data_IF_814430483154
#
_entry.id   IF_814430483154
#
_cell.length_a   1.000
_cell.length_b   1.000
_cell.length_c   1.000
_cell.angle_alpha   90.00
_cell.angle_beta   90.00
_cell.angle_gamma   90.00
#
_symmetry.space_group_name_H-M   'P 1'
#
loop_
_entity.id
_entity.type
_entity.pdbx_description
1 polymer ?
#
# COMPACT_ATOMS: atom_id res chain seq x y z
N UNK A 1 15.77 -1.63 -4.75
CA UNK A 1 14.81 -1.10 -5.10
C UNK A 1 13.57 -0.84 -4.08
N UNK A 2 13.14 -2.04 -3.77
CA UNK A 2 12.22 -2.08 -2.17
C UNK A 2 12.41 -1.09 -1.24
N UNK A 3 13.96 -1.02 -0.52
CA UNK A 3 13.99 -0.34 0.38
C UNK A 3 13.77 0.99 0.21
N UNK A 4 13.66 1.62 -1.07
CA UNK A 4 13.46 3.32 -1.55
C UNK A 4 12.31 3.20 -1.06
N UNK A 5 10.98 2.38 -1.17
CA UNK A 5 9.91 2.81 -1.40
C UNK A 5 9.15 2.59 -0.19
N UNK A 6 10.16 1.33 0.97
CA UNK A 6 9.68 0.62 2.06
C UNK A 6 10.38 1.99 3.19
N UNK A 7 11.22 3.15 2.93
CA UNK A 7 11.75 4.19 2.88
C UNK A 7 10.79 5.38 3.30
N UNK A 8 10.18 5.61 2.07
CA UNK A 8 10.10 6.73 1.88
C UNK A 8 8.09 6.44 2.61
N UNK A 9 7.83 5.13 2.64
CA UNK A 9 6.44 4.81 2.84
C UNK A 9 6.45 4.89 4.87
N UNK A 10 7.76 4.69 4.54
CA UNK A 10 7.99 4.59 6.75
C UNK A 10 8.47 5.74 7.53
N UNK A 11 8.14 6.97 6.46
CA UNK A 11 8.59 8.23 6.93
C UNK A 11 7.59 9.00 7.99
N UNK A 12 8.17 9.33 9.28
CA UNK A 12 6.77 9.26 10.53
C UNK A 12 6.01 10.73 10.01
N UNK A 13 4.87 10.60 10.60
CA UNK A 13 3.95 12.00 9.69
C UNK A 13 4.87 12.96 10.23
N UNK A 14 5.51 13.59 12.10
CA UNK A 14 6.25 14.46 12.11
C UNK A 14 7.13 15.10 11.10
N UNK A 15 7.83 14.38 10.10
CA UNK A 15 8.76 14.05 9.36
C UNK A 15 8.85 14.60 8.49
N UNK A 16 7.34 14.31 7.97
CA UNK A 16 6.84 14.46 6.64
C UNK A 16 7.66 16.07 6.13
N UNK A 17 7.83 16.14 4.90
CA UNK A 17 7.90 17.87 4.17
C UNK A 17 6.44 18.39 3.81
N UNK A 18 6.32 19.36 3.43
CA UNK A 18 5.73 19.89 2.16
C UNK A 18 6.75 20.33 1.18
N UNK A 19 7.57 20.04 0.88
CA UNK A 19 8.23 20.33 -0.32
C UNK A 19 8.62 19.01 -1.01
N UNK A 20 8.33 18.09 -0.57
CA UNK A 20 8.58 16.83 -1.39
C UNK A 20 6.94 16.02 -1.37
N UNK A 21 6.19 15.83 -2.62
CA UNK A 21 5.29 15.28 -3.54
C UNK A 21 5.76 13.87 -3.78
N UNK A 22 5.41 12.85 -3.75
CA UNK A 22 5.35 11.65 -3.53
C UNK A 22 4.27 10.67 -4.32
N UNK A 23 4.49 9.96 -5.29
CA UNK A 23 3.41 8.77 -6.08
C UNK A 23 3.78 7.44 -6.10
N UNK A 24 3.17 6.40 -5.85
CA UNK A 24 3.73 4.95 -6.17
C UNK A 24 2.72 4.62 -7.36
N UNK A 25 3.00 3.89 -8.50
CA UNK A 25 2.14 3.33 -9.63
C UNK A 25 2.62 2.34 -9.40
N UNK A 26 2.11 1.33 -10.59
CA UNK A 26 2.34 -0.09 -10.60
C UNK A 26 3.30 -0.51 -10.92
N UNK A 27 4.32 0.73 -12.03
CA UNK A 27 5.56 0.84 -12.92
C UNK A 27 6.54 1.63 -12.26
N UNK A 28 6.13 3.11 -11.10
CA UNK A 28 7.08 3.49 -10.71
C UNK A 28 6.86 4.15 -9.53
N UNK A 29 8.04 4.97 -9.30
CA UNK A 29 8.11 6.14 -7.94
C UNK A 29 8.22 7.43 -8.43
N UNK A 30 7.39 7.98 -8.07
CA UNK A 30 7.51 9.83 -8.81
C UNK A 30 7.66 10.33 -7.50
N UNK A 31 9.06 10.95 -7.80
CA UNK A 31 9.34 12.12 -6.58
C UNK A 31 9.24 13.65 -7.38
N UNK A 32 8.41 14.48 -6.86
CA UNK A 32 8.62 16.12 -7.28
C UNK A 32 8.61 17.04 -6.11
N UNK A 33 9.75 17.86 -6.29
CA UNK A 33 10.22 19.11 -5.75
C UNK A 33 9.57 20.12 -5.37
N UNK A 34 9.07 20.75 -4.33
CA UNK A 34 8.74 22.13 -4.43
C UNK A 34 8.59 23.12 -5.94
N UNK A 35 10.01 22.69 -6.46
CA UNK A 35 9.95 23.55 -8.29
C UNK A 35 9.19 22.95 -9.40
N UNK A 36 8.57 21.63 -8.90
CA UNK A 36 8.16 20.70 -10.43
C UNK A 36 8.84 19.47 -10.83
N UNK A 37 10.25 19.46 -10.10
CA UNK A 37 11.29 19.08 -10.67
C UNK A 37 10.86 17.39 -10.25
N UNK A 38 10.06 16.72 -11.45
CA UNK A 38 9.69 15.38 -10.64
C UNK A 38 10.81 14.10 -11.32
N UNK A 39 11.51 13.46 -10.40
CA UNK A 39 12.29 12.40 -10.30
C UNK A 39 11.48 10.90 -10.83
N UNK A 40 11.99 10.14 -11.75
CA UNK A 40 11.03 8.74 -12.18
C UNK A 40 11.60 7.59 -11.57
N UNK A 41 11.47 6.57 -10.60
CA UNK A 41 12.22 5.31 -10.96
C UNK A 41 11.57 4.31 -11.02
N UNK A 42 12.04 3.27 -11.56
CA UNK A 42 10.97 2.15 -12.42
C UNK A 42 11.14 1.35 -11.19
N UNK A 43 9.85 0.87 -10.54
CA UNK A 43 9.92 -0.15 -9.63
C UNK A 43 10.15 -1.94 -10.62
N UNK A 44 10.44 -2.84 -10.02
CA UNK A 44 10.66 -4.09 -10.41
C UNK A 44 9.15 -4.32 -11.20
N UNK A 45 9.97 -5.65 -12.69
CA UNK A 45 8.47 -5.64 -13.44
C UNK A 45 8.00 -6.60 -12.57
N UNK A 46 8.18 -7.34 -12.12
CA UNK A 46 8.01 -8.64 -11.17
C UNK A 46 7.27 -8.64 -10.12
N UNK A 47 6.75 -7.61 -9.79
CA UNK A 47 6.24 -7.37 -8.58
C UNK A 47 5.75 -5.80 -8.47
N UNK A 48 4.50 -5.61 -7.10
CA UNK A 48 4.03 -4.15 -7.67
C UNK A 48 3.93 -4.07 -5.69
N UNK A 49 4.11 -3.24 -5.94
CA UNK A 49 3.77 -2.70 -4.14
C UNK A 49 2.50 -1.85 -3.67
N UNK A 50 2.00 -2.67 -3.30
CA UNK A 50 0.23 -2.24 -2.70
C UNK A 50 0.19 -1.93 -1.27
N UNK A 51 -0.12 -0.72 -1.17
CA UNK A 51 -0.21 -0.27 0.33
C UNK A 51 -1.89 0.01 0.88
N UNK A 52 -2.05 -0.80 2.03
CA UNK A 52 -3.48 -1.02 2.27
C UNK A 52 -3.55 -0.38 4.04
N UNK A 53 -4.68 0.76 3.69
CA UNK A 53 -4.99 1.19 5.10
C UNK A 53 -6.91 0.71 5.68
N UNK A 54 -6.43 -0.52 6.45
CA UNK A 54 -7.66 -1.11 6.77
C UNK A 54 -8.27 0.13 8.18
N UNK A 55 -9.74 0.03 7.86
CA UNK A 55 -10.33 1.45 8.38
C UNK A 55 -11.49 0.70 9.30
N UNK A 56 -12.11 1.40 10.65
CA UNK A 56 -13.30 1.29 10.89
C UNK A 56 -14.40 2.33 10.70
N UNK A 57 -14.07 3.48 10.81
CA UNK A 57 -15.21 4.51 10.76
C UNK A 57 -14.45 6.04 10.20
N UNK A 58 -13.33 5.68 9.68
CA UNK A 58 -12.78 7.16 8.49
C UNK A 58 -11.58 6.57 7.39
N UNK A 59 -12.04 6.82 6.24
CA UNK A 59 -11.44 6.62 5.00
C UNK A 59 -10.86 7.82 4.04
N UNK A 60 -10.15 7.53 2.76
CA UNK A 60 -10.70 8.27 2.02
C UNK A 60 -10.19 7.53 0.48
N UNK A 61 -10.45 8.17 -0.42
CA UNK A 61 -10.31 7.80 -1.85
C UNK A 61 -9.11 7.58 -2.02
N UNK A 62 -8.50 6.75 -2.70
CA UNK A 62 -7.06 6.76 -3.12
C UNK A 62 -6.82 5.76 -4.32
N UNK A 63 -6.15 5.89 -5.24
CA UNK A 63 -5.72 5.26 -6.18
C UNK A 63 -4.60 4.49 -6.32
N UNK A 64 -3.47 5.29 -6.41
CA UNK A 64 -2.06 5.48 -6.55
C UNK A 64 -1.48 5.84 -5.09
N UNK A 65 -0.82 5.05 -4.54
CA UNK A 65 -0.19 5.77 -2.67
C UNK A 65 0.98 6.86 -3.00
N UNK A 66 0.04 7.77 -1.59
CA UNK A 66 1.47 8.94 -1.76
C UNK A 66 1.65 8.46 -0.13
N UNK A 67 3.63 7.99 -0.10
CA UNK A 67 3.80 7.89 1.09
C UNK A 67 4.16 9.34 1.60
N UNK A 68 4.11 10.64 1.39
CA UNK A 68 4.75 11.67 1.72
C UNK A 68 2.99 12.83 2.03
N UNK A 69 2.04 11.84 1.33
CA UNK A 69 0.68 12.28 1.78
C UNK A 69 -0.57 11.55 2.06
N UNK A 70 -0.14 10.33 1.86
CA UNK A 70 -1.35 9.26 2.52
C UNK A 70 -1.95 9.42 3.83
N UNK A 71 -2.38 9.21 4.78
CA UNK A 71 -3.07 9.00 6.03
C UNK A 71 -4.53 8.01 6.06
N UNK A 72 -3.79 6.52 7.03
CA UNK A 72 -4.93 5.88 7.36
C UNK A 72 -4.99 6.23 8.74
N UNK A 73 -6.20 5.38 9.13
CA UNK A 73 -6.85 5.49 10.21
C UNK A 73 -6.21 4.85 11.32
N UNK A 74 -5.67 3.77 11.00
CA UNK A 74 -4.91 2.56 12.75
C UNK A 74 -3.30 2.66 12.10
N UNK A 75 -2.72 3.89 12.61
CA UNK A 75 -1.22 4.04 12.96
C UNK A 75 -0.91 3.25 14.00
N UNK A 76 0.61 2.31 13.39
CA UNK A 76 0.99 1.70 13.91
C UNK A 76 0.46 0.30 14.95
N UNK A 77 -0.38 -0.16 14.34
CA UNK A 77 -1.35 -1.04 14.51
C UNK A 77 -0.88 -2.58 14.14
N UNK A 78 -1.16 -3.26 14.98
CA UNK A 78 -1.18 -4.51 14.59
C UNK A 78 -1.67 -5.37 13.77
N UNK A 79 -1.61 -6.31 12.74
CA UNK A 79 -2.74 -6.56 11.84
C UNK A 79 -1.92 -7.81 11.58
N UNK A 80 -2.75 -8.50 11.08
CA UNK A 80 -2.66 -9.98 10.03
C UNK A 80 -3.33 -10.41 9.36
N UNK A 81 -1.82 -10.75 7.64
CA UNK A 81 -2.45 -10.34 6.91
C UNK A 81 -2.63 -11.40 6.17
N UNK A 82 -3.44 -11.08 5.13
CA UNK A 82 -2.70 -12.58 4.58
C UNK A 82 -3.82 -12.56 2.84
N UNK A 83 -3.07 -13.04 1.92
CA UNK A 83 -2.87 -12.85 0.19
C UNK A 83 -3.03 -13.95 -0.28
N UNK A 84 -3.81 -14.45 -0.83
CA UNK A 84 -4.40 -15.36 -1.65
C UNK A 84 -4.47 -15.13 -3.29
N UNK A 85 -3.89 -16.16 -4.17
CA UNK A 85 -4.02 -15.86 -5.67
C UNK A 85 -5.36 -16.10 -6.09
N UNK A 86 -6.31 -15.56 -6.36
CA UNK A 86 -7.40 -15.57 -6.62
C UNK A 86 -7.78 -16.61 -7.16
N UNK A 87 -7.05 -17.08 -8.49
CA UNK A 87 -7.35 -18.39 -9.55
C UNK A 87 -6.81 -19.21 -8.80
N UNK A 88 -5.87 -19.22 -8.13
CA UNK A 88 -4.95 -21.02 -8.01
C UNK A 88 -5.34 -21.15 -6.49
N UNK A 89 -5.89 -20.44 -5.71
CA UNK A 89 -6.30 -20.54 -3.93
C UNK A 89 -4.88 -20.68 -3.12
N UNK A 90 -3.41 -20.25 -4.03
CA UNK A 90 -2.45 -20.60 -3.98
C UNK A 90 -2.34 -19.48 -2.71
N UNK A 91 -1.85 -19.48 -0.99
CA UNK A 91 -1.40 -18.57 -0.36
C UNK A 91 0.16 -18.08 -0.60
N UNK A 92 0.12 -16.59 -0.80
CA UNK A 92 1.06 -15.60 -1.49
C UNK A 92 2.00 -14.82 -0.02
N UNK A 93 0.83 -14.34 0.69
CA UNK A 93 1.25 -13.69 2.03
C UNK A 93 0.92 -14.41 3.11
N UNK A 94 1.20 -14.27 4.63
CA UNK A 94 0.63 -15.06 5.87
C UNK A 94 0.89 -14.43 7.06
N UNK A 95 0.96 -13.33 7.09
CA UNK A 95 2.34 -12.85 8.28
C UNK A 95 1.25 -11.49 9.03
N UNK A 96 1.73 -11.44 10.38
CA UNK A 96 1.38 -10.31 11.55
C UNK A 96 2.40 -9.28 11.06
N UNK A 97 2.00 -8.28 10.74
CA UNK A 97 2.44 -6.85 10.51
C UNK A 97 1.63 -5.63 11.24
N UNK A 98 2.75 -4.59 11.11
CA UNK A 98 2.17 -3.38 12.23
C UNK A 98 2.28 -2.12 11.01
N UNK A 99 0.77 -2.01 11.19
CA UNK A 99 0.97 -0.63 9.59
C UNK A 99 1.75 0.29 10.59
N UNK A 100 2.35 1.48 9.45
CA UNK A 100 3.08 2.27 9.45
C UNK A 100 2.22 3.80 10.24
N UNK A 101 3.64 4.41 10.77
CA UNK A 101 2.61 5.70 10.94
C UNK A 101 1.89 6.98 10.09
N UNK A 102 2.16 6.24 8.79
CA UNK A 102 0.55 6.67 8.04
C UNK A 102 -0.59 5.79 8.02
N UNK A 103 -0.81 4.34 8.58
CA UNK A 103 -2.31 4.20 9.18
C UNK A 103 -1.99 2.82 7.50
N UNK A 104 -0.91 2.62 6.91
CA UNK A 104 -0.96 1.86 6.04
C UNK A 104 0.12 0.66 6.22
N UNK A 105 -0.23 -0.44 5.86
CA UNK A 105 0.45 -1.69 5.73
C UNK A 105 1.20 -1.62 4.15
N UNK A 106 2.38 -2.13 3.82
CA UNK A 106 2.85 -2.28 2.44
C UNK A 106 2.98 -3.29 2.39
N UNK A 107 2.39 -4.21 1.25
CA UNK A 107 2.41 -5.36 0.62
C UNK A 107 3.61 -5.75 -0.70
N UNK A 108 4.85 -6.06 -1.38
CA UNK A 108 4.86 -6.63 -2.34
C UNK A 108 4.10 -7.97 -3.03
N UNK A 109 3.62 -8.09 -4.32
CA UNK A 109 2.95 -8.99 -4.58
C UNK A 109 3.30 -9.51 -5.75
N UNK A 110 3.17 -10.03 -6.60
CA UNK A 110 3.44 -10.93 -8.03
C UNK A 110 2.57 -10.22 -9.04
N UNK A 111 3.30 -9.64 -10.27
CA UNK A 111 2.55 -9.32 -11.30
C UNK A 111 1.64 -10.18 -12.05
N UNK A 112 0.92 -9.88 -12.45
CA UNK A 112 -0.10 -10.60 -13.19
C UNK A 112 -1.23 -11.18 -12.65
N UNK A 113 -1.36 -10.97 -11.67
CA UNK A 113 -2.49 -12.55 -10.88
C UNK A 113 -3.80 -11.55 -10.60
N UNK A 114 -4.72 -11.97 -10.53
CA UNK A 114 -5.75 -11.41 -9.27
C UNK A 114 -5.09 -12.07 -8.02
N UNK A 115 -5.95 -11.09 -6.53
CA UNK A 115 -5.68 -11.56 -5.38
C UNK A 115 -6.52 -11.28 -4.45
N UNK A 116 -6.64 -12.12 -3.60
CA UNK A 116 -7.61 -11.43 -2.19
C UNK A 116 -7.15 -11.52 -1.03
N UNK A 117 -7.46 -10.13 -0.58
CA UNK A 117 -6.31 -9.72 0.31
C UNK A 117 -7.78 -9.72 1.62
N UNK A 118 -6.82 -10.17 2.57
CA UNK A 118 -7.82 -10.50 3.95
C UNK A 118 -6.79 -9.59 5.20
N UNK A 119 -7.38 -8.80 5.93
CA UNK A 119 -7.01 -8.39 7.37
C UNK A 119 -7.55 -7.85 8.26
N UNK A 120 -6.88 -8.66 9.39
CA UNK A 120 -7.64 -9.25 11.03
C UNK A 120 -7.07 -7.57 11.80
N UNK A 121 -7.40 -7.08 12.40
CA UNK A 121 -7.01 -6.39 13.72
C UNK A 121 -8.25 -6.60 14.70
N UNK A 122 -7.81 -6.44 15.95
CA UNK A 122 -9.00 -6.78 17.30
C UNK A 122 -9.95 -7.38 16.81
N UNK A 123 -9.90 -9.00 16.49
CA UNK A 123 -11.23 -10.06 15.90
C UNK A 123 -12.13 -9.26 15.13
N UNK A 124 -11.98 -8.44 14.63
CA UNK A 124 -12.78 -7.55 13.34
C UNK A 124 -11.41 -7.73 11.41
N UNK A 125 -12.27 -8.11 10.71
CA UNK A 125 -11.61 -8.82 9.25
C UNK A 125 -12.07 -8.14 8.09
N UNK A 126 -11.46 -7.42 7.41
CA UNK A 126 -11.68 -6.42 6.13
C UNK A 126 -11.43 -7.99 4.92
N UNK A 127 -11.69 -8.08 3.78
CA UNK A 127 -11.34 -8.71 2.42
C UNK A 127 -11.80 -8.27 1.23
N UNK A 128 -10.91 -7.83 0.46
CA UNK A 128 -11.07 -7.14 -0.63
C UNK A 128 -10.39 -7.86 -2.13
N UNK A 129 -10.62 -7.72 -2.86
CA UNK A 129 -9.90 -7.96 -4.34
C UNK A 129 -9.28 -7.42 -5.16
N UNK A 130 -8.10 -7.76 -5.47
CA UNK A 130 -7.03 -6.70 -6.03
C UNK A 130 -6.62 -7.20 -7.11
N UNK A 131 -6.13 -6.79 -8.40
CA UNK A 131 -5.91 -7.04 -9.50
C UNK A 131 -4.71 -6.42 -9.58
N UNK A 132 -3.23 -7.20 -10.09
CA UNK A 132 -2.14 -6.78 -10.68
C UNK A 132 -1.80 -6.91 -12.00
N UNK A 133 -2.73 -7.04 -12.68
CA UNK A 133 -2.40 -7.60 -14.42
C UNK A 133 -2.11 -6.41 -15.01
N UNK A 134 -2.98 -5.13 -14.80
CA UNK A 134 -2.50 -4.14 -16.06
C UNK A 134 -1.28 -3.16 -15.51
N UNK A 135 -1.33 -2.37 -16.16
CA UNK A 135 0.53 -1.51 -15.70
C UNK A 135 -0.18 -0.51 -15.40
N UNK A 136 -1.49 -0.13 -15.23
CA UNK A 136 -2.25 0.80 -14.47
C UNK A 136 -3.08 0.31 -13.49
N UNK A 137 -2.45 -0.38 -12.42
CA UNK A 137 -3.29 -1.45 -11.60
C UNK A 137 -2.91 -0.58 -10.24
N UNK A 138 -4.01 -0.73 -8.95
CA UNK A 138 -4.19 -0.59 -7.75
C UNK A 138 -3.16 -0.33 -7.25
N UNK A 139 -2.50 0.63 -6.59
CA UNK A 139 -1.58 0.42 -5.36
C UNK A 139 -1.93 1.40 -4.31
N UNK A 140 -2.87 1.96 -4.30
CA UNK A 140 -3.71 2.18 -2.67
C UNK A 140 -4.98 1.81 -2.40
N UNK A 141 -5.06 0.96 -1.25
CA UNK A 141 -6.29 0.79 -0.89
C UNK A 141 -6.93 0.92 0.13
N UNK A 142 -7.61 1.87 0.02
CA UNK A 142 -8.90 2.53 1.37
C UNK A 142 -10.06 1.65 1.29
N UNK A 143 -10.47 0.95 0.86
CA UNK A 143 -11.86 0.48 1.08
C UNK A 143 -11.89 -0.95 1.96
N UNK A 144 -10.91 -1.25 3.05
CA UNK A 144 -11.07 -2.38 3.55
C UNK A 144 -11.27 -1.77 4.87
N UNK A 145 -12.76 -2.20 5.11
CA UNK A 145 -13.97 -1.73 6.43
C UNK A 145 -13.33 -2.69 7.37
N UNK A 146 -13.01 -3.06 8.92
CA UNK A 146 -13.05 -3.87 9.49
C UNK A 146 -14.21 -4.02 10.39
N UNK A 147 -14.73 -5.41 10.15
CA UNK A 147 -16.26 -5.56 10.71
C UNK A 147 -16.01 -7.35 11.59
#
# INVERSE_FOLDING_TARGET
MRELVETLDAIPLDDRTETLTTSITAEMVTLTDQHEHATEVRLPSDEIYVSVAPYRSQTHDCYYHSPTGCLGELRNADVAVTVTDATTGETIVDEELRTLDNGFVGIWLPRGIETSISITHDGQTATSKLSSVDDDAQTCLTTMRLA
#
